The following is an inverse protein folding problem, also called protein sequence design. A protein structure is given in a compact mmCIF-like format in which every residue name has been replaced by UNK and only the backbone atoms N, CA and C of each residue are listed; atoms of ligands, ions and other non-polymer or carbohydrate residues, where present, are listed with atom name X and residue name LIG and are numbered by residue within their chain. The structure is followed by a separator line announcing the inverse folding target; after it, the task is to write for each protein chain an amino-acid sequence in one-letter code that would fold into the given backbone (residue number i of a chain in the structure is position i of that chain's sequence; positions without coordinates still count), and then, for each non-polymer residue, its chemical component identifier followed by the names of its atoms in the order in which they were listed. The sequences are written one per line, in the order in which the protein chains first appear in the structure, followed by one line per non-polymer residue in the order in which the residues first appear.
data_IF_434062730610
#
_entry.id   IF_434062730610
#
_cell.length_a   1.000
_cell.length_b   1.000
_cell.length_c   1.000
_cell.angle_alpha   90.00
_cell.angle_beta   90.00
_cell.angle_gamma   90.00
#
_symmetry.space_group_name_H-M   'P 1'
#
loop_
_entity.id
_entity.type
_entity.pdbx_description
1 polymer ?
#
# COMPACT_ATOMS: atom_id res chain seq x y z
N UNK A 1 9.56 3.88 -22.34
CA UNK A 1 9.80 3.14 -20.77
C UNK A 1 10.40 4.23 -20.26
N UNK A 2 9.78 4.52 -19.02
CA UNK A 2 10.01 5.67 -18.22
C UNK A 2 10.74 4.61 -17.14
N UNK A 3 12.04 4.98 -17.17
CA UNK A 3 12.82 4.45 -15.71
C UNK A 3 11.93 4.69 -14.79
N UNK A 4 11.94 3.42 -13.84
CA UNK A 4 11.64 3.38 -12.42
C UNK A 4 12.34 4.17 -12.07
N UNK A 5 13.77 4.79 -12.00
CA UNK A 5 15.18 5.10 -11.03
C UNK A 5 15.62 3.89 -10.45
N UNK A 6 16.79 4.39 -9.75
CA UNK A 6 17.14 3.23 -8.65
C UNK A 6 17.57 4.23 -7.23
N UNK A 7 17.27 3.54 -6.55
CA UNK A 7 17.65 3.97 -5.04
C UNK A 7 18.98 3.19 -4.62
N UNK A 8 19.97 4.40 -4.43
CA UNK A 8 21.58 3.17 -4.20
C UNK A 8 21.82 3.42 -2.76
N UNK A 9 22.26 2.59 -2.34
CA UNK A 9 22.37 2.62 -0.52
C UNK A 9 23.82 2.27 -0.68
N UNK A 10 24.22 3.14 -0.17
CA UNK A 10 26.15 2.63 -0.31
C UNK A 10 26.78 3.02 1.20
N UNK A 11 27.09 1.55 1.65
CA UNK A 11 27.97 1.37 2.59
C UNK A 11 29.33 1.83 2.59
N UNK A 12 30.01 2.35 3.34
CA UNK A 12 31.05 2.40 3.78
C UNK A 12 31.76 1.71 5.06
N UNK A 13 32.61 0.41 5.20
CA UNK A 13 32.45 -0.31 6.03
C UNK A 13 33.74 0.06 6.74
N UNK A 14 33.82 -0.08 8.13
CA UNK A 14 35.11 0.22 8.99
C UNK A 14 36.25 -0.82 8.30
N UNK A 15 37.19 -0.37 8.28
CA UNK A 15 38.77 -0.89 8.26
C UNK A 15 38.90 -2.19 8.77
N UNK A 16 38.47 -2.25 10.47
CA UNK A 16 38.35 -3.75 11.17
C UNK A 16 37.37 -4.83 10.91
N UNK A 17 36.52 -4.26 9.67
CA UNK A 17 35.83 -5.21 9.68
C UNK A 17 35.80 -6.55 9.03
N UNK A 18 35.14 -7.54 9.47
CA UNK A 18 35.69 -8.55 9.03
C UNK A 18 34.41 -9.89 8.61
N UNK A 19 34.27 -11.08 7.84
CA UNK A 19 33.39 -11.63 7.24
C UNK A 19 33.04 -12.11 8.92
N UNK A 20 31.36 -11.64 8.75
CA UNK A 20 30.26 -12.52 9.19
C UNK A 20 30.58 -10.84 10.84
N UNK A 21 31.01 -9.82 11.27
CA UNK A 21 31.35 -9.03 11.81
C UNK A 21 31.84 -7.54 10.90
N UNK A 22 30.52 -7.33 9.85
CA UNK A 22 31.02 -5.66 9.16
C UNK A 22 30.47 -4.36 10.26
N UNK A 23 30.94 -3.81 10.24
CA UNK A 23 30.66 -2.52 10.91
C UNK A 23 30.40 -1.25 9.85
N UNK A 24 29.39 -1.32 9.64
CA UNK A 24 29.08 0.00 8.62
C UNK A 24 29.65 1.39 9.48
N UNK A 25 30.73 2.24 8.87
CA UNK A 25 31.41 3.53 9.35
C UNK A 25 30.36 4.82 8.51
N UNK A 26 30.12 4.55 7.33
CA UNK A 26 28.57 5.52 7.09
C UNK A 26 27.90 5.00 5.87
N UNK A 27 26.93 5.60 6.19
CA UNK A 27 25.98 4.91 4.69
C UNK A 27 25.31 5.68 4.18
N UNK A 28 25.01 5.49 2.36
CA UNK A 28 24.72 7.23 1.58
C UNK A 28 23.71 6.44 1.48
N UNK A 29 22.68 7.21 0.60
CA UNK A 29 21.36 7.00 0.41
C UNK A 29 21.61 8.08 -1.30
N UNK A 30 21.03 7.38 -2.57
CA UNK A 30 21.03 8.32 -3.77
C UNK A 30 19.75 8.08 -4.11
N UNK A 31 18.89 8.48 -4.33
CA UNK A 31 17.53 8.31 -5.04
C UNK A 31 17.35 9.28 -6.72
N UNK A 32 18.34 8.43 -7.49
CA UNK A 32 17.59 8.57 -9.09
C UNK A 32 16.33 8.20 -9.57
N UNK A 33 15.19 8.42 -8.77
CA UNK A 33 14.26 8.46 -9.04
C UNK A 33 14.09 9.87 -10.21
N UNK A 34 12.76 9.52 -10.68
CA UNK A 34 12.31 11.03 -11.81
C UNK A 34 11.45 11.28 -10.93
N UNK A 35 12.14 12.94 -10.48
CA UNK A 35 11.82 13.79 -9.60
C UNK A 35 10.60 14.40 -10.54
N UNK A 36 9.77 15.56 -10.29
CA UNK A 36 8.77 16.58 -10.73
C UNK A 36 8.21 15.66 -11.68
N UNK A 37 7.73 14.40 -11.44
CA UNK A 37 6.73 13.83 -12.70
C UNK A 37 5.78 14.28 -12.57
N UNK A 38 4.99 14.90 -11.42
CA UNK A 38 3.55 15.44 -11.27
C UNK A 38 3.50 16.65 -12.19
N UNK A 39 4.74 17.70 -12.15
CA UNK A 39 4.87 18.96 -12.87
C UNK A 39 5.34 18.95 -14.44
N UNK A 40 5.70 17.89 -14.87
CA UNK A 40 5.72 17.28 -16.12
C UNK A 40 4.68 16.93 -16.98
N UNK A 41 3.69 16.26 -15.79
CA UNK A 41 2.43 15.11 -16.70
C UNK A 41 1.62 16.36 -16.87
N UNK A 42 1.33 17.72 -15.71
CA UNK A 42 0.41 18.75 -15.76
C UNK A 42 0.86 19.77 -16.65
N UNK A 43 2.11 19.93 -17.69
CA UNK A 43 3.08 20.85 -18.62
C UNK A 43 2.83 19.39 -20.09
N UNK A 44 2.08 18.42 -19.95
CA UNK A 44 2.45 17.61 -20.97
C UNK A 44 0.96 18.03 -22.34
N UNK A 45 1.11 18.15 -23.17
CA UNK A 45 -0.21 18.24 -23.95
C UNK A 45 -1.08 17.11 -24.18
N UNK A 46 -1.07 15.95 -23.38
CA UNK A 46 -1.73 14.90 -23.37
C UNK A 46 -2.97 15.05 -22.02
N UNK A 47 -3.94 14.53 -22.39
CA UNK A 47 -4.79 13.92 -21.03
C UNK A 47 -4.15 12.69 -20.05
N UNK A 48 -3.82 14.10 -18.59
CA UNK A 48 -3.27 13.40 -17.72
C UNK A 48 -3.98 11.89 -17.35
N UNK A 49 -5.44 11.94 -17.36
CA UNK A 49 -6.22 10.09 -17.41
C UNK A 49 -5.26 9.21 -18.48
N UNK A 50 -5.18 9.89 -19.21
CA UNK A 50 -4.10 8.38 -20.68
C UNK A 50 -3.09 8.19 -20.18
N UNK A 51 -2.35 9.20 -19.17
CA UNK A 51 -0.73 9.14 -18.95
C UNK A 51 -0.28 8.42 -17.82
N UNK A 52 -1.47 8.76 -16.78
CA UNK A 52 -1.17 8.96 -15.31
C UNK A 52 -0.95 7.13 -14.94
N UNK A 53 -1.85 5.90 -15.60
CA UNK A 53 -1.94 4.80 -15.68
C UNK A 53 -0.41 4.12 -16.24
N UNK A 54 -0.05 4.96 -17.31
CA UNK A 54 1.18 4.62 -17.41
C UNK A 54 2.70 4.56 -16.76
N UNK A 55 2.58 6.06 -16.39
CA UNK A 55 3.62 6.20 -15.74
C UNK A 55 3.82 5.90 -13.95
N UNK A 56 2.46 5.73 -13.48
CA UNK A 56 2.23 5.12 -11.94
C UNK A 56 1.39 3.56 -12.28
N UNK A 57 2.13 2.41 -12.92
CA UNK A 57 2.04 1.25 -13.12
C UNK A 57 1.68 0.18 -12.06
N UNK A 58 2.07 0.71 -10.94
CA UNK A 58 1.85 -0.11 -9.68
C UNK A 58 0.84 0.01 -8.66
N UNK A 59 0.61 1.60 -9.15
CA UNK A 59 -1.07 2.06 -8.24
C UNK A 59 -1.57 2.67 -9.35
N UNK A 60 -2.07 2.63 -10.35
CA UNK A 60 -2.95 3.68 -11.75
C UNK A 60 -4.03 3.94 -10.78
N UNK A 61 -4.67 3.04 -9.87
CA UNK A 61 -5.86 3.26 -9.83
C UNK A 61 -6.17 4.44 -8.35
N UNK A 62 -5.28 4.39 -7.89
CA UNK A 62 -5.05 5.35 -6.40
C UNK A 62 -4.77 6.74 -7.34
N UNK A 63 -3.87 7.05 -8.18
CA UNK A 63 -3.46 8.39 -8.96
C UNK A 63 -4.90 8.70 -10.05
N UNK A 64 -5.64 7.44 -10.11
CA UNK A 64 -6.64 7.95 -11.32
C UNK A 64 -8.00 8.78 -10.26
N UNK A 65 -8.17 7.97 -9.29
CA UNK A 65 -9.10 8.57 -8.10
C UNK A 65 -8.55 9.73 -7.66
N UNK A 66 -7.90 10.18 -7.15
CA UNK A 66 -6.64 11.37 -6.75
C UNK A 66 -6.84 12.30 -7.82
N UNK A 67 -6.54 12.15 -8.86
CA UNK A 67 -7.27 12.81 -10.25
C UNK A 67 -8.09 13.57 -10.15
N UNK A 68 -9.51 12.25 -10.44
CA UNK A 68 -11.00 12.60 -10.09
C UNK A 68 -11.37 13.76 -8.92
N UNK A 69 -10.73 13.33 -7.90
CA UNK A 69 -11.46 14.17 -6.54
C UNK A 69 -10.84 15.59 -7.08
N UNK A 70 -9.55 15.51 -7.54
CA UNK A 70 -8.97 16.73 -7.82
C UNK A 70 -9.65 18.01 -8.40
N UNK A 71 -9.56 17.51 -9.61
CA UNK A 71 -10.59 17.87 -10.48
C UNK A 71 -12.06 18.18 -10.49
N UNK A 72 -13.15 17.52 -9.99
CA UNK A 72 -14.00 17.96 -8.81
C UNK A 72 -13.54 19.11 -8.19
N UNK A 73 -12.95 19.08 -7.64
CA UNK A 73 -12.70 19.97 -6.43
C UNK A 73 -12.16 21.26 -7.02
N UNK A 74 -11.52 21.11 -8.16
CA UNK A 74 -11.58 22.87 -8.72
C UNK A 74 -12.81 23.36 -9.21
N UNK A 75 -13.38 22.08 -9.99
CA UNK A 75 -14.84 22.78 -10.73
C UNK A 75 -15.65 23.37 -9.35
N UNK A 76 -15.51 23.33 -8.22
CA UNK A 76 -16.60 23.80 -7.34
C UNK A 76 -17.71 22.73 -7.11
N UNK A 77 -17.46 21.49 -7.32
CA UNK A 77 -18.53 20.26 -7.48
C UNK A 77 -19.10 20.11 -5.60
N UNK A 78 -20.44 20.17 -5.42
CA UNK A 78 -20.64 20.17 -3.49
C UNK A 78 -19.86 18.35 -3.49
N UNK A 79 -19.98 18.46 -2.15
CA UNK A 79 -19.51 16.97 -1.70
C UNK A 79 -20.74 15.94 -2.23
N UNK A 80 -21.55 16.07 -2.00
CA UNK A 80 -23.01 15.23 -2.35
C UNK A 80 -23.24 15.22 -3.46
N UNK A 81 -22.50 15.79 -4.53
CA UNK A 81 -22.48 15.41 -6.59
C UNK A 81 -21.01 14.66 -6.28
N UNK A 82 -19.54 14.86 -5.31
CA UNK A 82 -18.43 14.39 -5.79
C UNK A 82 -18.82 12.48 -5.50
N UNK A 83 -20.14 11.88 -4.59
CA UNK A 83 -20.57 10.66 -4.21
C UNK A 83 -21.60 10.60 -5.51
N UNK A 84 -21.22 9.95 -6.65
CA UNK A 84 -21.84 9.36 -7.90
C UNK A 84 -21.96 7.91 -7.67
N UNK A 85 -22.31 7.19 -8.46
CA UNK A 85 -22.68 5.72 -8.51
C UNK A 85 -21.40 5.06 -8.36
N UNK A 86 -20.13 5.67 -9.40
CA UNK A 86 -19.02 5.20 -9.07
C UNK A 86 -17.88 5.23 -7.76
N UNK A 87 -18.38 5.85 -6.65
CA UNK A 87 -17.31 5.47 -5.57
C UNK A 87 -17.23 4.28 -5.04
N UNK A 88 -18.76 3.67 -5.24
CA UNK A 88 -18.50 2.07 -5.16
C UNK A 88 -17.43 1.12 -5.89
N UNK A 89 -17.32 1.59 -7.53
CA UNK A 89 -16.37 1.17 -8.36
C UNK A 89 -14.87 1.38 -7.50
N UNK A 90 -14.62 2.60 -7.25
CA UNK A 90 -13.57 3.03 -7.44
C UNK A 90 -13.00 2.78 -5.86
N UNK A 91 -13.94 2.41 -4.77
CA UNK A 91 -13.57 1.97 -3.45
C UNK A 91 -12.80 0.65 -3.88
N UNK A 92 -13.88 -0.17 -4.20
CA UNK A 92 -13.36 -1.37 -4.95
C UNK A 92 -12.06 -1.34 -5.60
N UNK A 93 -12.17 -0.86 -6.76
CA UNK A 93 -10.84 -0.62 -7.67
C UNK A 93 -9.53 -0.52 -6.66
N UNK A 94 -9.50 0.48 -5.58
CA UNK A 94 -8.73 0.55 -4.65
C UNK A 94 -8.08 -0.58 -4.07
N UNK A 95 -8.93 -0.93 -2.89
CA UNK A 95 -9.01 -2.29 -2.24
C UNK A 95 -8.25 -3.52 -3.28
N UNK A 96 -8.80 -3.67 -4.53
CA UNK A 96 -7.76 -4.68 -5.25
C UNK A 96 -6.06 -4.16 -5.52
N UNK A 97 -6.72 -2.88 -5.93
CA UNK A 97 -5.05 -2.31 -6.28
C UNK A 97 -3.99 -3.02 -5.15
N UNK A 98 -4.87 -2.46 -3.82
CA UNK A 98 -4.11 -2.79 -2.52
C UNK A 98 -3.62 -4.38 -2.40
N UNK A 99 -4.95 -5.02 -2.86
CA UNK A 99 -4.71 -6.72 -2.47
C UNK A 99 -3.24 -7.05 -3.51
N UNK A 100 -3.12 -6.60 -4.57
CA UNK A 100 -2.29 -6.74 -5.32
C UNK A 100 -0.89 -6.57 -4.88
N UNK A 101 -1.01 -5.29 -4.79
CA UNK A 101 0.36 -4.81 -4.28
C UNK A 101 1.02 -5.81 -2.79
N UNK A 102 -0.32 -5.90 -2.20
CA UNK A 102 0.19 -6.85 -0.74
C UNK A 102 1.06 -7.91 -1.28
N UNK A 103 0.18 -8.55 -2.28
CA UNK A 103 0.92 -10.31 -2.84
C UNK A 103 2.18 -9.99 -3.51
N UNK A 104 2.33 -9.14 -4.05
CA UNK A 104 3.27 -8.18 -4.46
C UNK A 104 4.72 -8.40 -3.79
N UNK A 105 4.26 -7.45 -2.46
CA UNK A 105 5.45 -7.00 -1.61
C UNK A 105 5.71 -8.46 -0.48
N UNK A 106 4.04 -9.27 0.19
CA UNK A 106 4.58 -10.06 1.24
C UNK A 106 4.58 -11.63 0.48
N UNK A 107 4.75 -11.47 -0.33
CA UNK A 107 4.84 -13.30 -1.60
C UNK A 107 6.25 -12.80 -2.33
N UNK A 108 6.34 -12.26 -3.52
CA UNK A 108 6.70 -12.21 -4.38
C UNK A 108 8.83 -11.55 -4.18
N UNK A 109 8.09 -10.48 -3.63
CA UNK A 109 9.39 -9.25 -3.22
C UNK A 109 9.85 -10.08 -1.78
N UNK A 110 8.89 -10.56 -1.06
CA UNK A 110 9.75 -11.14 0.16
C UNK A 110 10.30 -12.68 -0.11
N UNK A 111 10.02 -13.41 -1.31
CA UNK A 111 10.66 -14.54 -1.27
C UNK A 111 12.08 -14.15 -1.45
N UNK A 112 12.26 -13.50 -2.21
CA UNK A 112 14.01 -13.45 -2.53
C UNK A 112 14.63 -12.95 -1.57
N UNK A 113 13.84 -12.27 -0.28
CA UNK A 113 14.79 -12.37 1.42
C UNK A 113 14.82 -13.12 2.01
N UNK A 114 13.79 -13.90 1.74
CA UNK A 114 14.12 -15.30 2.66
C UNK A 114 14.58 -16.54 1.76
N UNK A 115 14.65 -16.67 0.23
CA UNK A 115 15.16 -17.67 -0.16
C UNK A 115 14.19 -18.83 0.18
N UNK A 116 12.44 -19.03 -0.08
CA UNK A 116 11.31 -19.11 -0.19
C UNK A 116 10.86 -19.05 -1.45
N UNK A 117 10.77 -20.33 -2.32
CA UNK A 117 10.28 -19.85 -3.59
C UNK A 117 8.80 -20.19 -3.88
N UNK A 118 8.38 -19.15 -4.74
CA UNK A 118 6.90 -18.72 -4.83
C UNK A 118 7.08 -19.95 -6.17
N UNK A 119 5.53 -20.96 -5.81
CA UNK A 119 5.40 -21.93 -6.83
C UNK A 119 4.86 -21.41 -8.23
N UNK A 120 5.03 -21.93 -9.53
CA UNK A 120 4.75 -20.89 -10.82
C UNK A 120 3.57 -20.93 -10.89
N UNK A 121 2.59 -22.31 -10.49
CA UNK A 121 1.30 -21.31 -10.77
C UNK A 121 0.57 -20.66 -10.04
N UNK A 122 1.64 -20.20 -8.64
CA UNK A 122 0.98 -19.23 -8.29
C UNK A 122 1.60 -17.64 -8.89
N UNK A 123 2.81 -17.84 -9.46
CA UNK A 123 3.10 -16.79 -9.82
C UNK A 123 2.66 -16.39 -11.42
N UNK A 124 1.72 -17.31 -12.23
CA UNK A 124 1.07 -17.62 -13.47
C UNK A 124 -0.41 -16.61 -12.45
N UNK A 125 -1.20 -17.34 -11.78
CA UNK A 125 -2.09 -17.02 -11.00
C UNK A 125 -2.04 -15.11 -10.60
N UNK A 126 -0.88 -15.01 -10.13
CA UNK A 126 -1.10 -13.17 -10.00
C UNK A 126 -0.75 -12.59 -11.47
N UNK A 127 0.34 -13.13 -11.92
CA UNK A 127 0.33 -12.41 -13.26
C UNK A 127 -0.90 -12.50 -13.84
N UNK A 128 -1.75 -13.59 -13.95
CA UNK A 128 -3.36 -13.69 -14.84
C UNK A 128 -4.22 -12.01 -13.87
N UNK A 129 -4.20 -12.33 -12.87
CA UNK A 129 -4.87 -11.20 -12.24
C UNK A 129 -4.84 -9.64 -12.32
N UNK A 130 -3.25 -9.85 -12.02
CA UNK A 130 -2.24 -7.89 -12.76
C UNK A 130 -2.51 -7.77 -14.35
N UNK A 131 -2.79 -9.01 -15.11
CA UNK A 131 -3.36 -8.17 -16.31
C UNK A 131 -4.59 -7.97 -16.13
N UNK A 132 -5.95 -8.68 -15.62
CA UNK A 132 -6.95 -8.49 -15.65
C UNK A 132 -6.97 -7.37 -14.99
N UNK A 133 -6.41 -7.18 -13.97
CA UNK A 133 -6.70 -5.04 -13.69
C UNK A 133 -6.56 -4.36 -14.22
N UNK A 134 -6.02 -4.37 -15.50
CA UNK A 134 -5.77 -3.36 -16.37
C UNK A 134 -7.17 -3.38 -17.23
N UNK A 135 -8.07 -4.01 -17.46
CA UNK A 135 -9.47 -4.04 -17.48
C UNK A 135 -10.21 -2.85 -16.96
N UNK A 136 -10.08 -3.57 -15.40
CA UNK A 136 -10.74 -2.20 -14.41
C UNK A 136 -10.42 -0.68 -14.44
N UNK A 137 -8.44 -0.90 -14.59
CA UNK A 137 -8.51 0.40 -15.22
C UNK A 137 -8.68 1.15 -16.66
N UNK A 138 -8.91 1.12 -17.27
CA UNK A 138 -9.75 1.16 -18.74
C UNK A 138 -10.87 1.62 -18.13
N UNK A 139 -11.82 0.71 -17.38
CA UNK A 139 -13.11 0.97 -17.33
C UNK A 139 -12.95 2.47 -16.45
N UNK A 140 -12.48 2.74 -15.64
CA UNK A 140 -12.16 4.13 -14.31
C UNK A 140 -11.46 4.96 -15.48
N UNK A 141 -10.61 4.76 -16.34
CA UNK A 141 -10.18 5.92 -17.55
C UNK A 141 -11.17 6.69 -18.48
N UNK A 142 -12.37 5.37 -18.84
CA UNK A 142 -13.34 5.90 -19.70
C UNK A 142 -14.58 7.03 -18.90
N UNK A 143 -14.89 6.63 -18.04
CA UNK A 143 -15.25 7.43 -17.03
C UNK A 143 -15.29 9.09 -17.22
N UNK A 144 -16.17 9.64 -17.71
CA UNK A 144 -16.24 11.18 -17.37
C UNK A 144 -16.71 11.70 -16.19
N UNK A 145 -16.28 11.20 -15.55
CA UNK A 145 -16.71 11.94 -14.01
C UNK A 145 -17.86 13.43 -14.12
N UNK A 146 -17.00 14.20 -14.90
CA UNK A 146 -17.66 15.53 -15.43
C UNK A 146 -19.06 15.83 -16.08
N UNK A 147 -18.96 15.12 -16.89
CA UNK A 147 -20.26 14.89 -17.62
C UNK A 147 -21.20 13.62 -17.27
N UNK A 148 -20.67 12.54 -15.77
CA UNK A 148 -21.84 11.62 -15.55
C UNK A 148 -22.34 10.94 -16.62
N UNK A 149 -22.22 10.17 -17.46
CA UNK A 149 -21.77 9.63 -18.80
C UNK A 149 -21.24 8.68 -18.02
N UNK A 150 -22.21 7.80 -17.85
CA UNK A 150 -21.95 6.20 -17.20
C UNK A 150 -22.46 5.19 -18.54
N UNK A 151 -21.54 4.43 -18.71
CA UNK A 151 -22.29 3.15 -19.38
C UNK A 151 -22.34 2.33 -18.25
N UNK A 152 -23.78 2.01 -17.92
CA UNK A 152 -24.28 1.12 -16.94
C UNK A 152 -23.60 -0.54 -17.14
N UNK A 153 -23.51 -1.00 -18.28
CA UNK A 153 -23.14 -2.06 -18.95
C UNK A 153 -21.55 -2.73 -18.07
N UNK A 154 -20.77 -1.44 -18.56
CA UNK A 154 -19.35 -1.34 -18.68
C UNK A 154 -19.03 -1.08 -17.17
N UNK A 155 -20.15 -0.95 -16.12
CA UNK A 155 -20.15 -0.49 -14.77
C UNK A 155 -20.04 -1.96 -14.22
N UNK A 156 -21.69 -2.63 -14.89
CA UNK A 156 -21.54 -4.03 -14.13
C UNK A 156 -20.73 -4.94 -14.41
N UNK A 157 -19.91 -4.93 -15.21
CA UNK A 157 -19.15 -5.85 -16.02
C UNK A 157 -17.31 -5.63 -15.45
N UNK A 158 -17.75 -4.09 -14.93
CA UNK A 158 -16.20 -3.79 -14.09
C UNK A 158 -16.13 -4.29 -12.65
N UNK A 159 -17.69 -4.18 -12.14
CA UNK A 159 -17.74 -4.91 -10.91
C UNK A 159 -17.77 -6.27 -10.67
N UNK A 160 -18.30 -6.89 -11.52
CA UNK A 160 -18.05 -8.86 -12.13
C UNK A 160 -16.47 -8.77 -12.14
N UNK A 161 -15.77 -8.10 -12.95
CA UNK A 161 -14.48 -8.58 -13.09
C UNK A 161 -13.60 -8.23 -11.87
N UNK A 162 -13.91 -7.29 -11.12
CA UNK A 162 -13.22 -6.73 -9.70
C UNK A 162 -13.37 -8.24 -8.49
N UNK A 163 -14.71 -8.21 -8.82
CA UNK A 163 -15.01 -9.60 -7.72
C UNK A 163 -14.46 -10.84 -8.10
N UNK A 164 -14.26 -11.37 -9.28
CA UNK A 164 -13.41 -12.45 -9.67
C UNK A 164 -11.92 -12.45 -9.51
N UNK A 165 -11.19 -11.56 -9.89
CA UNK A 165 -10.17 -10.62 -9.29
C UNK A 165 -9.92 -10.92 -8.13
N UNK A 166 -10.68 -10.54 -7.29
CA UNK A 166 -10.28 -10.54 -5.55
C UNK A 166 -10.72 -11.52 -5.30
N UNK A 167 -11.37 -12.58 -5.59
CA UNK A 167 -11.02 -14.19 -5.21
C UNK A 167 -9.77 -15.00 -5.48
N UNK A 168 -9.59 -14.63 -6.60
CA UNK A 168 -8.39 -15.04 -7.47
C UNK A 168 -6.86 -14.17 -6.35
N UNK A 169 -6.72 -13.43 -5.59
CA UNK A 169 -6.35 -12.65 -4.39
C UNK A 169 -6.54 -13.14 -3.60
N UNK A 170 -7.85 -13.36 -2.49
CA UNK A 170 -7.64 -14.00 -1.80
C UNK A 170 -7.36 -15.28 -1.81
N UNK A 171 -7.56 -16.41 -2.57
CA UNK A 171 -6.86 -17.56 -2.23
C UNK A 171 -5.54 -17.38 -2.54
N UNK A 172 -4.63 -16.59 -3.63
CA UNK A 172 -2.74 -16.27 -3.53
C UNK A 172 -2.54 -16.39 -1.90
N UNK A 173 -3.64 -14.97 -1.34
CA UNK A 173 -3.13 -14.76 -0.04
C UNK A 173 -3.14 -15.61 0.94
N UNK A 174 -4.15 -16.07 1.17
CA UNK A 174 -4.35 -17.67 2.33
C UNK A 174 -3.30 -18.76 2.10
N UNK A 175 -2.71 -18.72 0.62
CA UNK A 175 -1.14 -19.63 0.48
C UNK A 175 -0.07 -18.69 0.43
N UNK A 176 -0.15 -17.95 0.46
CA UNK A 176 1.44 -17.71 -0.14
C UNK A 176 1.75 -16.59 1.45
N UNK A 177 0.76 -16.30 2.06
CA UNK A 177 0.85 -14.92 2.99
C UNK A 177 0.63 -14.93 4.51
N UNK A 178 -0.76 -15.88 4.31
CA UNK A 178 -1.02 -16.31 5.60
C UNK A 178 -0.92 -17.37 6.01
N UNK A 179 -1.58 -18.94 5.13
CA UNK A 179 -1.31 -19.87 5.86
C UNK A 179 -2.50 -20.45 6.43
N UNK A 180 -3.40 -19.66 7.12
CA UNK A 180 -4.64 -19.52 8.03
C UNK A 180 -5.47 -18.95 7.00
N UNK A 181 -6.96 -18.88 8.03
CA UNK A 181 -7.98 -17.61 7.69
C UNK A 181 -7.41 -16.36 7.70
N UNK A 182 -7.58 -15.44 7.12
CA UNK A 182 -7.63 -13.95 6.99
C UNK A 182 -8.52 -13.51 8.56
N UNK A 183 -9.10 -14.01 9.02
CA UNK A 183 -10.22 -13.77 10.07
C UNK A 183 -9.53 -13.77 11.13
N UNK A 184 -8.85 -15.15 11.17
CA UNK A 184 -7.90 -16.07 12.18
C UNK A 184 -6.59 -14.81 12.76
N UNK A 185 -6.15 -14.46 11.45
CA UNK A 185 -5.09 -13.43 11.48
C UNK A 185 -5.57 -12.07 11.80
N UNK A 186 -6.08 -11.92 11.51
CA UNK A 186 -7.17 -10.24 12.67
C UNK A 186 -7.24 -10.67 13.93
N UNK A 187 -7.76 -11.76 14.31
CA UNK A 187 -7.55 -12.33 15.73
C UNK A 187 -6.38 -12.56 16.86
N UNK A 188 -5.32 -12.09 15.98
CA UNK A 188 -3.92 -12.22 16.88
C UNK A 188 -3.87 -10.94 17.11
N UNK A 189 -3.85 -10.91 18.45
CA UNK A 189 -4.09 -9.98 19.57
C UNK A 189 -2.63 -9.66 20.10
N UNK A 190 -1.76 -10.58 20.75
CA UNK A 190 -0.96 -10.73 21.24
C UNK A 190 0.12 -11.32 20.31
N UNK A 191 1.69 -10.82 20.90
CA UNK A 191 3.05 -11.14 20.16
C UNK A 191 3.21 -12.45 20.11
N UNK A 192 2.66 -13.63 21.50
CA UNK A 192 2.96 -14.85 21.23
C UNK A 192 2.00 -15.76 20.70
N UNK A 193 0.89 -15.28 20.11
CA UNK A 193 -0.01 -15.95 19.03
C UNK A 193 0.38 -15.39 17.91
N UNK A 194 0.99 -14.15 17.41
CA UNK A 194 1.71 -14.12 16.11
C UNK A 194 3.18 -15.15 16.04
N UNK A 195 4.42 -14.75 17.57
CA UNK A 195 5.23 -15.93 17.06
C UNK A 195 4.33 -17.84 17.32
N UNK A 196 3.18 -17.86 17.55
CA UNK A 196 3.11 -18.89 17.05
C UNK A 196 2.76 -19.48 15.81
N UNK A 197 2.19 -18.69 15.22
CA UNK A 197 1.63 -18.00 13.45
C UNK A 197 2.94 -18.19 12.79
N UNK A 198 4.01 -17.43 12.86
CA UNK A 198 5.01 -17.54 12.17
C UNK A 198 6.28 -18.72 12.34
N UNK A 199 5.82 -19.54 13.73
CA UNK A 199 6.51 -20.68 14.22
C UNK A 199 6.33 -21.70 13.22
N UNK A 200 4.85 -21.90 13.44
CA UNK A 200 4.44 -23.17 12.71
C UNK A 200 3.78 -23.24 11.13
N UNK A 201 3.22 -21.68 10.84
CA UNK A 201 3.06 -21.49 9.37
C UNK A 201 4.98 -21.18 8.54
N UNK A 202 5.86 -21.85 8.97
CA UNK A 202 7.16 -21.57 8.07
C UNK A 202 7.02 -21.70 6.72
N UNK A 203 6.02 -21.86 6.33
CA UNK A 203 5.75 -22.83 4.83
C UNK A 203 5.58 -21.42 3.86
N UNK A 204 4.64 -20.09 4.48
CA UNK A 204 4.58 -19.21 3.43
C UNK A 204 5.61 -18.16 3.95
N UNK A 205 6.15 -17.15 2.20
CA UNK A 205 6.95 -16.28 2.33
C UNK A 205 7.03 -15.24 3.58
N UNK A 206 5.53 -15.05 4.07
CA UNK A 206 5.17 -14.00 5.12
C UNK A 206 5.46 -14.74 6.42
N UNK A 207 5.62 -15.15 6.94
CA UNK A 207 5.93 -16.10 7.88
C UNK A 207 7.69 -16.14 8.38
N UNK A 208 7.53 -16.92 7.07
CA UNK A 208 9.18 -16.90 7.22
C UNK A 208 10.05 -15.61 7.04
N UNK A 209 9.83 -14.66 6.32
CA UNK A 209 9.94 -13.21 6.88
C UNK A 209 10.34 -12.90 8.20
N UNK A 210 8.79 -12.54 9.26
CA UNK A 210 8.44 -13.00 10.48
C UNK A 210 9.33 -13.26 11.12
N UNK A 211 10.07 -14.61 11.13
CA UNK A 211 10.81 -15.65 11.66
C UNK A 211 11.88 -14.88 11.40
N UNK A 212 12.14 -14.89 10.72
CA UNK A 212 14.00 -14.08 10.17
C UNK A 212 13.72 -12.80 11.21
N UNK A 213 12.88 -12.01 11.42
CA UNK A 213 13.12 -10.57 11.83
C UNK A 213 12.98 -10.99 12.92
N UNK A 214 12.28 -11.71 13.75
CA UNK A 214 12.28 -12.03 15.27
C UNK A 214 13.48 -12.40 15.50
N UNK A 215 13.98 -13.70 14.76
CA UNK A 215 15.75 -14.19 15.37
C UNK A 215 16.63 -12.34 15.72
N UNK A 216 16.34 -11.42 15.43
CA UNK A 216 17.31 -10.32 15.60
C UNK A 216 17.07 -9.66 16.54
N UNK A 217 17.60 -8.84 16.99
CA UNK A 217 17.76 -8.05 18.70
C UNK A 217 15.99 -7.16 18.32
N UNK A 218 15.03 -7.54 19.50
CA UNK A 218 14.30 -6.45 18.90
C UNK A 218 13.88 -4.95 18.57
N UNK A 219 14.86 -4.68 19.39
CA UNK A 219 15.38 -2.96 18.62
C UNK A 219 16.52 -2.94 17.37
N UNK A 220 16.58 -4.09 16.80
CA UNK A 220 17.06 -3.99 14.93
C UNK A 220 16.27 -2.94 14.34
N UNK A 221 16.88 -2.37 13.94
CA UNK A 221 16.65 -1.16 12.97
C UNK A 221 15.00 -0.31 13.39
N UNK A 222 14.99 0.13 14.94
CA UNK A 222 14.19 0.59 15.51
C UNK A 222 14.09 2.67 14.73
N UNK A 223 13.43 3.27 15.00
CA UNK A 223 13.47 4.61 14.01
C UNK A 223 12.18 5.06 15.32
N UNK A 224 12.67 5.83 15.59
CA UNK A 224 11.81 7.52 16.38
C UNK A 224 11.24 8.09 15.35
N UNK A 225 10.24 7.85 14.29
CA UNK A 225 9.26 8.87 13.19
C UNK A 225 8.01 8.41 14.05
N UNK A 226 7.55 9.34 14.07
CA UNK A 226 6.16 9.72 14.03
C UNK A 226 5.45 9.08 12.76
N UNK A 227 3.89 8.93 13.47
CA UNK A 227 3.16 8.66 11.75
C UNK A 227 2.63 9.86 11.50
N UNK A 228 2.14 9.90 10.03
CA UNK A 228 1.81 10.99 9.24
C UNK A 228 0.33 11.17 9.56
N UNK A 229 -0.37 12.59 9.65
CA UNK A 229 -1.63 12.56 10.33
C UNK A 229 -2.60 11.38 9.18
N UNK A 230 -3.86 11.29 9.96
CA UNK A 230 -5.01 10.29 9.42
C UNK A 230 -5.91 11.56 8.69
N UNK A 231 -6.68 11.02 7.68
CA UNK A 231 -7.83 11.70 7.15
C UNK A 231 -8.37 12.56 8.73
N UNK A 232 -8.85 11.24 9.52
CA UNK A 232 -9.96 11.73 10.13
C UNK A 232 -9.62 12.34 11.75
N UNK A 233 -7.98 12.93 11.43
CA UNK A 233 -7.20 13.46 12.72
C UNK A 233 -7.66 14.58 12.26
N UNK A 234 -7.27 15.11 13.68
CA UNK A 234 -7.56 17.38 13.55
C UNK A 234 -6.31 17.93 12.68
N UNK A 235 -5.15 17.39 13.16
CA UNK A 235 -4.13 18.01 12.24
C UNK A 235 -4.24 17.37 10.98
N UNK A 236 -4.56 16.76 10.46
CA UNK A 236 -4.87 16.17 9.22
C UNK A 236 -4.96 17.63 7.87
N UNK A 237 -5.87 18.41 8.19
CA UNK A 237 -5.66 19.99 7.60
C UNK A 237 -4.41 20.69 7.71
N UNK A 238 -3.80 20.80 8.80
CA UNK A 238 -2.10 21.64 8.86
C UNK A 238 -1.45 19.90 8.07
N UNK A 239 -1.39 19.27 8.26
CA UNK A 239 -0.27 18.41 7.30
C UNK A 239 -0.34 18.54 5.90
N UNK A 240 -2.21 18.56 5.48
CA UNK A 240 -2.08 18.48 3.80
C UNK A 240 -2.16 20.00 3.73
N UNK A 241 -2.13 20.90 4.37
CA UNK A 241 -1.43 22.63 4.00
C UNK A 241 -0.03 22.51 3.66
N UNK A 242 0.58 22.15 4.90
CA UNK A 242 2.61 21.86 4.72
C UNK A 242 3.01 21.56 3.31
N UNK A 243 2.57 19.79 3.87
CA UNK A 243 2.38 18.99 2.27
C UNK A 243 2.34 20.09 0.96
N UNK A 244 1.30 20.49 1.05
CA UNK A 244 0.81 21.48 -0.35
C UNK A 244 2.03 22.60 -0.66
N UNK A 245 2.38 23.64 0.66
CA UNK A 245 3.06 24.21 0.04
C UNK A 245 4.31 24.05 -0.03
N UNK A 246 4.92 22.94 0.66
CA UNK A 246 6.20 22.53 0.46
C UNK A 246 6.62 21.96 -0.62
N UNK A 247 5.70 20.77 -1.33
CA UNK A 247 5.50 20.56 -2.57
C UNK A 247 5.53 21.49 -3.98
N UNK A 248 5.13 22.86 -3.50
CA UNK A 248 4.85 23.98 -4.31
C UNK A 248 6.02 24.99 -4.76
N UNK A 249 6.74 24.64 -3.52
CA UNK A 249 8.07 26.02 -3.60
C UNK A 249 9.20 25.15 -2.78
N UNK A 250 9.22 24.24 -2.94
CA UNK A 250 10.80 23.20 -2.57
C UNK A 250 10.99 21.83 -3.53
N UNK A 251 12.09 22.24 -4.71
CA UNK A 251 12.29 21.72 -5.74
C UNK A 251 12.39 20.53 -5.48
N UNK A 252 13.15 19.93 -4.11
CA UNK A 252 13.59 18.76 -3.59
C UNK A 252 12.86 18.31 -2.56
N UNK A 253 11.90 18.36 -2.54
CA UNK A 253 11.05 17.92 -1.14
C UNK A 253 10.28 16.53 -2.03
N UNK A 254 10.06 16.45 -3.05
CA UNK A 254 9.77 15.28 -3.48
C UNK A 254 10.44 13.87 -3.23
N UNK A 255 11.94 14.44 -2.93
CA UNK A 255 12.98 13.32 -3.03
C UNK A 255 13.34 13.04 -1.66
N UNK A 256 12.75 13.79 -0.33
CA UNK A 256 13.29 13.95 1.01
C UNK A 256 12.17 14.40 1.54
N UNK A 257 10.72 13.95 1.67
CA UNK A 257 9.30 14.63 2.28
C UNK A 257 9.65 14.17 3.58
N UNK A 258 9.27 15.48 4.26
CA UNK A 258 9.32 15.60 5.71
C UNK A 258 8.27 15.98 6.37
N UNK A 259 7.89 15.63 7.35
CA UNK A 259 6.49 16.36 8.20
C UNK A 259 6.83 17.20 9.64
N UNK A 260 6.87 18.21 9.81
CA UNK A 260 7.12 19.10 10.68
C UNK A 260 9.07 18.69 11.35
N UNK A 261 9.76 18.88 9.94
CA UNK A 261 11.12 18.32 10.18
C UNK A 261 11.63 17.04 10.71
N UNK A 262 10.74 16.27 10.76
CA UNK A 262 10.76 14.83 10.97
C UNK A 262 10.22 14.02 9.73
N UNK A 263 11.30 12.56 9.62
CA UNK A 263 10.29 11.60 8.56
C UNK A 263 9.48 11.33 9.25
N UNK A 264 8.18 10.56 8.59
CA UNK A 264 7.53 10.06 9.21
C UNK A 264 6.91 9.01 8.53
N UNK A 265 6.66 8.05 9.31
CA UNK A 265 5.59 6.40 8.79
C UNK A 265 4.68 6.76 7.90
N UNK A 266 4.29 6.01 7.42
CA UNK A 266 2.94 6.16 6.31
C UNK A 266 2.52 4.79 6.29
N UNK A 267 1.17 4.31 5.37
CA UNK A 267 0.44 3.40 5.20
C UNK A 267 0.23 1.89 5.98
N UNK A 268 0.84 0.46 6.11
CA UNK A 268 0.18 -0.47 7.08
C UNK A 268 0.31 -0.49 8.46
N UNK A 269 1.24 0.18 8.55
CA UNK A 269 1.84 0.75 9.91
C UNK A 269 1.11 1.70 10.38
N UNK A 270 0.85 2.79 9.66
CA UNK A 270 0.00 4.07 10.75
C UNK A 270 -1.74 3.51 10.67
N UNK A 271 -2.27 2.64 9.26
CA UNK A 271 -3.48 2.13 9.35
C UNK A 271 -3.71 1.04 10.77
N UNK A 272 -2.76 -0.09 11.41
CA UNK A 272 -3.28 -0.61 11.99
C UNK A 272 -2.63 -0.31 13.53
N UNK A 273 -1.73 0.72 13.63
CA UNK A 273 -1.05 1.55 14.89
C UNK A 273 -2.05 1.48 15.98
N UNK A 274 -3.40 1.68 16.05
CA UNK A 274 -4.54 1.15 17.10
C UNK A 274 -4.81 -0.23 16.85
N UNK A 275 -4.39 -1.63 16.54
CA UNK A 275 -4.40 -2.70 16.46
C UNK A 275 -3.21 -3.37 17.73
N UNK A 276 -4.12 -3.96 18.65
CA UNK A 276 -3.68 -4.41 19.79
C UNK A 276 -2.11 -5.15 19.72
N UNK A 277 -1.78 -5.72 18.91
CA UNK A 277 -0.89 -6.63 18.15
C UNK A 277 0.29 -5.63 17.76
N UNK A 278 0.03 -5.07 17.21
CA UNK A 278 0.86 -3.65 16.33
C UNK A 278 1.15 -2.59 17.77
N UNK A 279 0.38 -2.53 18.34
CA UNK A 279 0.96 -1.86 19.78
C UNK A 279 1.93 -2.52 20.76
N UNK A 280 1.75 -3.72 20.75
CA UNK A 280 2.02 -4.48 21.61
C UNK A 280 3.80 -4.56 20.80
N UNK A 281 4.11 -4.48 19.85
CA UNK A 281 5.54 -5.03 19.02
C UNK A 281 5.77 -3.78 19.41
N UNK A 282 5.61 -2.42 19.09
CA UNK A 282 6.11 -0.99 19.25
C UNK A 282 6.42 -0.63 20.95
N UNK A 283 5.53 -1.12 21.14
CA UNK A 283 5.83 -1.35 23.22
C UNK A 283 7.48 -1.68 23.43
N UNK A 284 7.36 -3.19 22.48
CA UNK A 284 8.23 -4.16 23.47
C UNK A 284 9.84 -3.92 22.44
N UNK A 285 9.49 -3.27 21.39
CA UNK A 285 10.88 -3.09 20.33
C UNK A 285 10.92 -1.73 19.62
N UNK A 286 9.91 -0.60 20.35
CA UNK A 286 9.72 0.83 19.64
C UNK A 286 9.31 0.46 18.06
N UNK A 287 9.62 0.98 16.92
CA UNK A 287 9.56 1.02 15.61
C UNK A 287 10.13 0.39 14.88
N UNK A 288 10.72 -0.88 15.67
CA UNK A 288 11.52 -1.56 14.40
C UNK A 288 10.66 -2.55 13.40
N UNK A 289 11.49 -2.83 12.14
CA UNK A 289 10.71 -3.70 11.13
C UNK A 289 9.61 -5.04 12.12
N UNK A 290 10.07 -5.60 13.05
CA UNK A 290 8.89 -6.46 13.50
C UNK A 290 7.60 -5.78 13.74
N UNK A 291 7.06 -4.28 13.86
CA UNK A 291 5.66 -3.55 14.12
C UNK A 291 5.26 -3.93 12.40
N UNK A 292 5.87 -2.97 11.25
CA UNK A 292 5.11 -3.07 10.19
C UNK A 292 5.02 -4.64 9.57
N UNK A 293 5.95 -5.73 9.68
CA UNK A 293 6.25 -6.69 9.09
C UNK A 293 4.24 -8.11 9.97
N UNK A 294 4.47 -7.31 10.71
CA UNK A 294 2.73 -7.25 11.16
C UNK A 294 1.77 -6.59 10.86
N UNK A 295 1.79 -5.27 10.61
CA UNK A 295 0.66 -4.50 10.58
C UNK A 295 0.42 -4.53 9.05
N UNK A 296 1.28 -5.17 7.99
CA UNK A 296 0.90 -4.79 6.48
C UNK A 296 -0.05 -6.66 6.26
N UNK A 297 0.65 -7.46 6.79
CA UNK A 297 -0.27 -8.39 6.86
C UNK A 297 -1.39 -8.19 7.51
N UNK A 298 -2.13 -7.79 8.77
CA UNK A 298 -3.03 -7.36 9.17
C UNK A 298 -3.65 -6.26 8.24
N UNK A 299 -3.54 -5.49 7.43
CA UNK A 299 -3.87 -4.58 6.84
C UNK A 299 -4.52 -5.59 5.69
N UNK A 300 -3.83 -6.16 5.02
CA UNK A 300 -4.41 -7.38 4.25
C UNK A 300 -5.53 -7.68 4.35
N UNK A 301 -5.73 -8.06 5.83
CA UNK A 301 -6.74 -9.79 6.10
C UNK A 301 -7.68 -8.56 6.44
N UNK A 302 -7.70 -7.21 6.93
CA UNK A 302 -8.61 -5.83 7.15
C UNK A 302 -9.78 -5.68 5.82
N UNK A 303 -8.59 -5.68 4.57
CA UNK A 303 -8.93 -5.17 3.54
C UNK A 303 -9.65 -6.47 2.46
N UNK A 304 -9.72 -7.71 3.24
CA UNK A 304 -10.25 -9.14 2.58
C UNK A 304 -11.46 -9.19 3.22
N UNK A 305 -11.36 -8.59 4.85
CA UNK A 305 -12.98 -8.65 5.41
C UNK A 305 -13.85 -7.40 5.02
N UNK A 306 -13.40 -6.84 4.46
CA UNK A 306 -13.98 -5.45 3.54
C UNK A 306 -14.47 -5.46 2.41
N UNK A 307 -13.95 -6.67 1.51
CA UNK A 307 -14.65 -7.24 0.39
C UNK A 307 -16.13 -7.46 0.07
N UNK A 308 -17.17 -6.76 -0.18
CA UNK A 308 -18.44 -7.38 -0.35
C UNK A 308 -18.58 -8.97 -0.58
N UNK A 309 -18.91 -9.86 0.10
CA UNK A 309 -19.19 -10.83 -0.12
C UNK A 309 -20.25 -10.73 -0.82
N UNK A 310 -20.90 -11.02 -2.08
CA UNK A 310 -21.97 -11.34 -2.80
C UNK A 310 -22.97 -12.11 -2.29
N UNK A 311 -23.56 -11.45 -1.21
CA UNK A 311 -24.75 -11.30 -0.55
C UNK A 311 -24.70 -10.32 0.39
N UNK A 312 -25.60 -9.27 0.49
CA UNK A 312 -26.21 -8.51 1.14
C UNK A 312 -26.06 -8.36 2.41
N UNK A 313 -24.72 -7.56 2.40
CA UNK A 313 -23.95 -6.56 3.95
C UNK A 313 -24.28 -5.07 4.14
N UNK A 314 -25.75 -4.68 4.19
CA UNK A 314 -25.51 -3.10 4.78
C UNK A 314 -24.52 -2.68 4.96
N UNK A 315 -23.39 -1.85 4.98
CA UNK A 315 -23.15 -0.82 5.12
C UNK A 315 -23.36 -0.09 6.14
N UNK A 316 -22.74 -0.28 7.48
CA UNK A 316 -22.90 0.60 8.96
C UNK A 316 -22.87 1.99 8.35
N UNK A 317 -23.75 2.63 8.65
CA UNK A 317 -23.68 4.60 8.26
C UNK A 317 -22.82 5.02 9.43
N UNK A 318 -21.93 6.11 8.95
CA UNK A 318 -21.20 6.92 9.93
C UNK A 318 -22.11 6.99 10.82
N UNK A 319 -22.29 7.10 12.42
CA UNK A 319 -23.37 8.17 12.83
C UNK A 319 -22.91 9.76 13.28
N UNK A 320 -24.10 10.29 13.05
CA UNK A 320 -24.36 11.87 12.81
C UNK A 320 -23.90 12.26 14.09
N UNK A 321 -22.43 12.53 14.22
CA UNK A 321 -22.36 13.20 15.66
C UNK A 321 -22.53 14.94 15.54
#
# INVERSE_FOLDING_TARGET
MIDAGVITVDLLLAPESRPGDLRVRRASLLNERTLNLMDRLARSSGSCREVVPLVFSLCPCAHLVTLDATERAAAGLAEDERRTVDSGLAERALMLEALLENIRVLALDASKLVCVPVPADSLAAYAKARAGFSGVIRTLQGFNLVTRQVDEDALLEAHRLIDRLTADCEGLLASLVFGISPEAFLEMTEPVQYAAWYGTNASTVASALAYRYHALPAAFGALDCPPVPQPHEHDFPDFADEMYHRLRNEADFEAEPIYRRRPSFTGALVREAGHPLVEALCATAGQSPRAPLAARPLCTAALLGQAPHTGHAKMPRPSPG
#
